data_IF_135476875956
#
_entry.id   IF_135476875956
#
_cell.length_a   1.000
_cell.length_b   1.000
_cell.length_c   1.000
_cell.angle_alpha   90.00
_cell.angle_beta   90.00
_cell.angle_gamma   90.00
#
_symmetry.space_group_name_H-M   'P 1'
#
loop_
_entity.id
_entity.type
_entity.pdbx_description
1 polymer ?
#
# COMPACT_ATOMS: atom_id res chain seq x y z
N UNK A 1 -61.42 -1.16 -34.74
CA UNK A 1 -61.65 -0.05 -33.69
C UNK A 1 -60.41 -0.13 -33.09
N UNK A 2 -59.78 1.20 -33.13
CA UNK A 2 -58.99 2.05 -31.56
C UNK A 2 -58.35 2.76 -32.91
N UNK A 3 -58.37 4.77 -32.53
CA UNK A 3 -58.11 5.42 -32.93
C UNK A 3 -56.52 6.05 -32.73
N UNK A 4 -55.87 6.73 -33.35
CA UNK A 4 -54.66 7.16 -33.39
C UNK A 4 -55.20 8.21 -32.44
N UNK A 5 -54.49 8.94 -31.62
CA UNK A 5 -54.10 10.19 -30.81
C UNK A 5 -53.09 11.10 -31.23
N UNK A 6 -53.65 12.20 -31.93
CA UNK A 6 -52.63 13.16 -31.92
C UNK A 6 -51.82 13.99 -30.89
N UNK A 7 -50.72 14.48 -30.76
CA UNK A 7 -50.01 15.28 -29.69
C UNK A 7 -49.72 16.45 -29.80
N UNK A 8 -50.64 17.17 -28.89
CA UNK A 8 -50.56 18.48 -28.79
C UNK A 8 -49.29 19.35 -28.16
N UNK A 9 -48.94 20.93 -28.77
CA UNK A 9 -47.32 21.40 -28.19
C UNK A 9 -47.71 22.32 -26.90
N UNK A 10 -46.79 21.92 -26.08
CA UNK A 10 -46.62 23.05 -25.38
C UNK A 10 -45.88 24.53 -25.58
N UNK A 11 -46.38 25.38 -25.29
CA UNK A 11 -45.33 26.68 -25.19
C UNK A 11 -44.20 27.05 -24.32
N UNK A 12 -43.37 27.41 -24.38
CA UNK A 12 -42.73 27.79 -23.45
C UNK A 12 -42.82 29.22 -22.60
N UNK A 13 -43.31 28.98 -21.33
CA UNK A 13 -43.20 30.27 -20.13
C UNK A 13 -41.87 31.31 -19.83
N UNK A 14 -41.93 32.37 -20.65
CA UNK A 14 -40.49 32.79 -20.27
C UNK A 14 -40.68 33.55 -18.41
N UNK A 15 -40.20 33.24 -17.36
CA UNK A 15 -40.27 34.02 -16.40
C UNK A 15 -38.87 34.12 -15.86
N UNK A 16 -38.71 35.76 -15.79
CA UNK A 16 -36.85 36.08 -15.84
C UNK A 16 -37.03 36.23 -13.99
N UNK A 17 -36.28 35.26 -13.64
CA UNK A 17 -35.45 35.41 -12.62
C UNK A 17 -34.72 35.93 -11.93
N UNK A 18 -34.80 37.20 -11.53
CA UNK A 18 -34.26 37.99 -11.17
C UNK A 18 -33.28 37.60 -9.56
N UNK A 19 -32.04 37.26 -9.64
CA UNK A 19 -31.05 36.77 -8.66
C UNK A 19 -30.76 38.27 -8.23
N UNK A 20 -30.77 38.65 -6.91
CA UNK A 20 -30.79 39.03 -5.48
C UNK A 20 -29.34 38.98 -4.92
N UNK A 21 -28.11 39.93 -5.83
CA UNK A 21 -26.53 39.96 -5.17
C UNK A 21 -26.57 40.20 -3.98
N UNK A 22 -26.46 38.68 -3.28
CA UNK A 22 -26.07 38.82 -1.51
C UNK A 22 -24.76 39.40 -1.80
N UNK A 23 -24.74 40.19 -0.73
CA UNK A 23 -23.08 40.77 -0.26
C UNK A 23 -22.13 39.40 0.06
N UNK A 24 -21.25 39.04 -0.15
CA UNK A 24 -20.02 37.88 -0.03
C UNK A 24 -19.47 38.63 0.96
N UNK A 25 -19.44 37.89 1.78
CA UNK A 25 -18.36 38.92 3.90
C UNK A 25 -17.04 38.53 3.05
N UNK A 26 -16.19 38.46 3.54
CA UNK A 26 -14.82 38.75 3.20
C UNK A 26 -14.11 37.20 3.76
N UNK A 27 -13.91 36.57 2.95
CA UNK A 27 -13.41 35.50 3.61
C UNK A 27 -12.53 35.23 4.45
N UNK A 28 -12.78 34.86 5.22
CA UNK A 28 -11.85 34.59 6.79
C UNK A 28 -10.62 33.83 6.55
N UNK A 29 -9.41 34.61 6.24
CA UNK A 29 -8.13 34.24 5.87
C UNK A 29 -8.31 32.45 6.37
N UNK A 30 -8.44 31.80 4.97
CA UNK A 30 -8.06 30.09 5.42
C UNK A 30 -6.97 29.39 5.75
N UNK A 31 -7.36 29.30 7.54
CA UNK A 31 -6.88 28.82 8.12
C UNK A 31 -6.21 27.42 7.60
N UNK A 32 -4.93 27.27 7.28
CA UNK A 32 -4.49 25.84 7.10
C UNK A 32 -3.79 25.39 8.10
N UNK A 33 -3.82 24.33 8.87
CA UNK A 33 -3.42 23.57 9.95
C UNK A 33 -2.11 23.41 9.23
N UNK A 34 -1.11 24.04 10.07
CA UNK A 34 0.55 23.78 9.94
C UNK A 34 0.40 22.22 9.96
N UNK A 35 -0.10 21.55 10.55
CA UNK A 35 -0.04 19.49 10.88
C UNK A 35 -0.48 18.88 9.64
N UNK A 36 -1.36 19.55 8.78
CA UNK A 36 -1.64 19.10 8.23
C UNK A 36 -0.89 18.57 6.61
N UNK A 37 0.72 19.38 6.69
CA UNK A 37 1.24 19.00 5.55
C UNK A 37 2.60 18.51 5.89
N UNK A 38 2.68 17.99 7.09
CA UNK A 38 3.84 17.75 8.35
C UNK A 38 2.98 15.45 8.07
N UNK A 39 4.75 15.25 7.26
CA UNK A 39 4.67 13.80 7.49
C UNK A 39 5.55 13.43 8.94
N UNK A 40 4.63 12.87 9.25
CA UNK A 40 5.97 12.04 10.57
C UNK A 40 6.19 10.39 10.38
N UNK A 41 6.37 9.94 11.22
CA UNK A 41 7.13 8.87 11.08
C UNK A 41 6.40 7.76 11.46
N UNK A 42 6.20 6.33 11.57
CA UNK A 42 5.15 5.70 11.61
C UNK A 42 5.22 5.34 13.22
N UNK A 43 4.07 5.40 14.01
CA UNK A 43 4.15 5.52 15.77
C UNK A 43 4.04 7.20 16.15
N UNK A 44 4.10 8.31 15.43
CA UNK A 44 3.67 9.69 15.75
C UNK A 44 2.96 10.17 15.16
N UNK A 45 2.41 11.19 15.76
CA UNK A 45 1.86 12.48 15.06
C UNK A 45 2.17 13.38 15.78
N UNK A 46 1.60 14.74 14.41
CA UNK A 46 2.03 15.73 14.53
C UNK A 46 1.09 16.87 15.63
N UNK A 47 2.14 17.48 16.40
CA UNK A 47 1.23 18.40 17.08
C UNK A 47 2.12 19.90 16.82
N UNK A 48 1.11 21.11 17.63
CA UNK A 48 2.12 22.25 17.19
C UNK A 48 2.52 22.70 18.72
N UNK A 49 3.59 23.41 18.84
CA UNK A 49 4.30 23.98 19.55
C UNK A 49 3.51 25.42 20.05
N UNK A 50 3.96 26.05 21.19
CA UNK A 50 2.95 26.93 21.62
C UNK A 50 3.66 28.12 20.47
N UNK A 51 4.62 28.30 20.09
CA UNK A 51 4.75 29.26 18.60
C UNK A 51 4.34 28.37 17.47
N UNK A 52 3.39 27.71 17.61
CA UNK A 52 2.54 27.33 16.35
C UNK A 52 3.57 26.66 15.40
N UNK A 53 4.87 26.08 15.78
CA UNK A 53 5.53 24.98 15.04
C UNK A 53 4.61 23.67 15.19
N UNK A 54 4.71 23.19 14.05
CA UNK A 54 4.52 21.54 13.81
C UNK A 54 5.41 21.04 14.07
N UNK A 55 5.59 19.96 14.97
CA UNK A 55 6.60 18.91 15.34
C UNK A 55 5.75 17.89 15.19
N UNK A 56 6.60 16.61 15.19
CA UNK A 56 6.13 15.00 15.31
C UNK A 56 6.39 14.61 17.19
N UNK A 57 5.80 13.81 17.62
CA UNK A 57 5.86 13.18 19.20
C UNK A 57 5.36 11.70 18.81
N UNK A 58 5.88 10.86 19.66
CA UNK A 58 5.05 9.90 20.11
C UNK A 58 3.61 9.71 20.39
N UNK A 59 2.45 8.60 19.92
CA UNK A 59 1.59 8.23 19.92
C UNK A 59 1.58 8.28 21.69
N UNK A 60 0.47 9.14 22.15
CA UNK A 60 -0.11 8.90 23.70
C UNK A 60 -0.72 7.61 23.91
N UNK A 61 -1.49 7.24 23.18
CA UNK A 61 -2.91 6.54 23.25
C UNK A 61 -3.09 5.30 21.63
N UNK A 62 -3.08 4.78 22.05
CA UNK A 62 -3.63 3.61 20.82
C UNK A 62 -5.04 3.11 21.04
N UNK A 63 -6.11 3.52 20.37
CA UNK A 63 -7.40 2.89 20.35
C UNK A 63 -7.40 1.02 20.44
N UNK A 64 -8.12 0.07 21.37
CA UNK A 64 -8.13 -1.39 21.60
C UNK A 64 -8.94 -2.16 20.55
N UNK A 65 -7.95 -2.60 19.72
CA UNK A 65 -8.23 -3.46 18.67
C UNK A 65 -9.52 -4.73 19.16
N UNK A 66 -10.48 -4.68 18.84
CA UNK A 66 -11.74 -6.26 18.89
C UNK A 66 -11.33 -7.30 18.06
N UNK A 67 -11.15 -7.05 16.64
CA UNK A 67 -11.33 -7.70 15.71
C UNK A 67 -9.57 -8.24 15.80
N UNK A 68 -9.32 -9.95 16.31
CA UNK A 68 -8.31 -10.33 15.98
C UNK A 68 -7.57 -10.32 14.64
N UNK A 69 -8.24 -9.67 13.64
CA UNK A 69 -7.23 -9.54 12.17
C UNK A 69 -6.66 -8.49 12.19
N UNK A 70 -7.18 -7.38 13.00
CA UNK A 70 -6.32 -5.77 13.01
C UNK A 70 -4.80 -5.94 14.35
N UNK A 71 -5.02 -7.06 14.75
CA UNK A 71 -3.78 -7.48 15.51
C UNK A 71 -2.46 -7.45 14.93
N UNK A 72 -1.52 -7.78 15.20
CA UNK A 72 0.21 -7.61 14.28
C UNK A 72 1.01 -8.62 15.55
N UNK A 73 1.39 -9.39 14.72
CA UNK A 73 2.57 -10.11 14.82
C UNK A 73 3.98 -9.41 14.75
N UNK A 74 4.83 -9.22 15.76
CA UNK A 74 6.07 -9.01 15.47
C UNK A 74 7.16 -9.56 14.74
N UNK A 75 8.33 -8.77 14.38
CA UNK A 75 9.74 -9.74 14.37
C UNK A 75 10.15 -10.68 15.28
N UNK A 76 10.02 -10.02 16.44
CA UNK A 76 10.20 -10.74 17.93
C UNK A 76 8.95 -11.98 18.21
N UNK A 77 8.19 -12.23 17.44
CA UNK A 77 6.84 -13.54 17.35
C UNK A 77 6.43 -13.17 18.67
N UNK A 78 5.50 -11.84 19.07
CA UNK A 78 4.88 -11.55 20.04
C UNK A 78 3.91 -10.72 19.35
N UNK A 79 2.87 -11.08 19.19
CA UNK A 79 1.58 -10.63 19.11
C UNK A 79 1.40 -9.12 19.85
N UNK A 80 0.94 -7.76 19.32
CA UNK A 80 0.77 -6.75 19.32
C UNK A 80 -1.19 -6.42 19.35
N UNK A 81 -1.59 -5.54 20.08
CA UNK A 81 -2.98 -5.41 20.04
C UNK A 81 -3.24 -4.90 18.50
N UNK A 82 -2.47 -4.03 18.09
CA UNK A 82 -2.62 -3.19 16.75
C UNK A 82 -1.03 -2.60 16.47
N UNK A 83 -0.93 -2.22 15.02
CA UNK A 83 -0.35 -1.71 14.30
C UNK A 83 0.51 -0.67 15.16
N UNK A 84 -0.83 0.34 15.63
CA UNK A 84 -0.08 1.43 16.20
C UNK A 84 0.16 1.18 17.83
N UNK A 85 -0.24 0.10 18.33
CA UNK A 85 0.71 0.31 19.60
C UNK A 85 2.36 -0.65 19.63
N UNK A 86 2.10 -1.10 18.49
CA UNK A 86 3.79 -1.90 18.07
C UNK A 86 4.67 -0.33 18.01
N UNK A 87 3.71 0.23 16.80
CA UNK A 87 4.64 1.57 15.96
C UNK A 87 5.21 2.66 17.22
N UNK A 88 3.80 2.73 18.41
CA UNK A 88 3.87 3.51 19.56
C UNK A 88 4.75 3.14 20.10
N UNK A 89 5.43 1.90 20.98
CA UNK A 89 6.59 1.71 21.40
C UNK A 89 7.75 1.55 20.69
N UNK A 90 7.98 1.09 19.40
CA UNK A 90 8.74 1.75 19.02
C UNK A 90 9.46 2.93 18.88
N UNK A 91 8.39 4.22 19.09
CA UNK A 91 9.02 5.48 19.11
C UNK A 91 9.42 5.93 20.39
N UNK A 92 8.45 5.07 21.24
CA UNK A 92 9.18 5.54 22.42
C UNK A 92 10.52 5.11 22.88
N UNK A 93 10.88 3.72 22.68
CA UNK A 93 11.89 3.26 23.01
C UNK A 93 13.43 3.53 22.03
N UNK A 94 12.67 4.37 20.55
CA UNK A 94 13.47 5.69 19.91
C UNK A 94 14.00 6.60 20.23
N UNK A 95 13.09 7.18 20.72
CA UNK A 95 13.54 8.62 21.61
C UNK A 95 13.68 8.74 23.37
N UNK A 96 13.62 7.14 24.05
CA UNK A 96 13.86 6.86 25.47
C UNK A 96 13.29 7.63 26.17
N UNK A 97 11.82 7.54 25.77
CA UNK A 97 10.61 7.71 26.44
C UNK A 97 10.96 7.28 28.08
N UNK A 98 10.43 8.21 29.16
CA UNK A 98 10.45 7.20 30.30
C UNK A 98 9.34 5.69 30.38
N UNK A 99 8.42 5.37 29.35
CA UNK A 99 7.89 4.24 29.24
C UNK A 99 8.79 3.27 29.03
N UNK A 100 9.53 3.60 27.97
CA UNK A 100 10.44 2.23 27.34
C UNK A 100 11.75 2.30 28.48
N UNK A 101 12.25 3.28 28.95
CA UNK A 101 13.23 3.22 30.16
C UNK A 101 13.19 2.50 31.45
N UNK A 102 11.74 2.49 31.47
CA UNK A 102 11.47 1.34 32.39
C UNK A 102 12.00 0.00 32.24
N UNK A 103 12.30 0.19 31.32
CA UNK A 103 12.17 -2.07 30.36
C UNK A 103 14.05 -2.52 30.48
N UNK A 104 13.81 -3.54 30.76
CA UNK A 104 15.50 -3.57 30.54
C UNK A 104 16.37 -3.45 28.97
N UNK A 105 17.71 -3.04 29.85
CA UNK A 105 18.39 -2.70 28.46
C UNK A 105 18.21 -3.70 27.18
N UNK A 106 17.90 -4.66 27.02
CA UNK A 106 18.14 -6.07 26.45
C UNK A 106 16.62 -5.35 25.70
N UNK A 107 15.61 -5.50 26.21
CA UNK A 107 14.36 -5.63 25.90
C UNK A 107 14.37 -3.80 24.80
N UNK A 108 14.83 -2.96 25.53
CA UNK A 108 15.03 -1.69 24.56
C UNK A 108 15.34 -1.69 23.35
N UNK A 109 16.77 -2.42 23.22
CA UNK A 109 17.44 -2.37 22.26
C UNK A 109 16.04 -3.29 20.90
N UNK A 110 16.11 -3.84 21.46
CA UNK A 110 14.69 -4.99 20.71
C UNK A 110 13.78 -4.27 20.03
N UNK A 111 13.34 -3.48 21.20
CA UNK A 111 11.63 -2.31 20.75
C UNK A 111 12.22 -1.72 20.12
N UNK A 112 13.39 -0.80 19.71
CA UNK A 112 14.18 0.02 18.96
C UNK A 112 13.86 -0.38 17.43
N UNK A 113 14.09 -1.82 17.27
CA UNK A 113 14.06 -2.14 15.76
C UNK A 113 13.23 -3.01 15.48
N UNK A 114 11.93 -2.76 16.58
CA UNK A 114 10.92 -4.30 16.20
C UNK A 114 9.75 -3.26 14.94
N UNK A 115 9.30 -4.09 14.28
CA UNK A 115 8.55 -4.12 13.07
C UNK A 115 7.54 -5.03 13.36
N UNK A 116 6.54 -4.79 12.14
CA UNK A 116 5.22 -5.73 11.78
C UNK A 116 6.20 -6.88 11.14
N UNK A 117 6.24 -8.16 11.28
CA UNK A 117 6.57 -9.14 10.53
C UNK A 117 4.89 -9.45 9.40
N UNK A 118 4.22 -9.70 10.18
CA UNK A 118 2.61 -9.89 9.42
C UNK A 118 1.50 -9.24 10.10
N UNK A 119 0.09 -9.20 9.46
CA UNK A 119 -1.31 -8.98 10.24
C UNK A 119 -1.54 -10.03 10.71
N UNK A 120 -2.42 -9.66 11.53
CA UNK A 120 -2.80 -11.00 12.78
C UNK A 120 -2.04 -11.12 13.55
N UNK A 121 -3.05 -12.23 14.72
CA UNK A 121 -2.03 -12.71 16.19
C UNK A 121 -0.75 -13.77 15.17
N UNK A 122 0.10 -14.23 16.28
CA UNK A 122 1.23 -14.71 16.12
C UNK A 122 1.00 -15.99 16.37
N UNK A 123 1.39 -17.00 14.56
CA UNK A 123 0.94 -18.46 14.60
C UNK A 123 2.32 -18.66 14.01
N UNK A 124 1.98 -20.36 14.69
CA UNK A 124 3.26 -21.18 14.32
C UNK A 124 3.20 -21.27 12.70
N UNK A 125 3.72 -20.77 11.80
CA UNK A 125 3.69 -21.17 10.43
C UNK A 125 4.45 -22.45 9.99
N UNK A 126 4.14 -23.04 8.78
CA UNK A 126 4.09 -24.41 8.44
C UNK A 126 5.63 -24.09 7.26
N UNK A 127 6.71 -24.95 7.40
CA UNK A 127 7.61 -24.65 6.74
C UNK A 127 6.90 -24.96 5.40
N UNK A 128 7.55 -23.97 4.30
CA UNK A 128 7.44 -23.65 2.88
C UNK A 128 8.23 -25.38 1.82
N UNK A 129 7.11 -26.03 1.58
CA UNK A 129 7.98 -27.80 1.07
C UNK A 129 8.84 -27.23 -0.34
N UNK A 130 9.55 -27.83 -0.54
CA UNK A 130 10.10 -27.74 -2.06
C UNK A 130 9.39 -27.92 -3.06
N UNK A 131 7.95 -28.46 -2.81
CA UNK A 131 6.83 -28.53 -4.10
C UNK A 131 6.23 -27.50 -4.03
N UNK A 132 5.65 -26.69 -2.98
CA UNK A 132 4.94 -25.85 -2.86
C UNK A 132 5.88 -24.40 -3.01
N UNK A 133 6.89 -24.55 -2.79
CA UNK A 133 7.87 -23.24 -3.53
C UNK A 133 8.38 -23.56 -5.21
N UNK A 134 8.28 -24.76 -5.78
CA UNK A 134 8.13 -24.62 -7.25
C UNK A 134 7.06 -23.96 -8.02
N UNK A 135 5.89 -24.51 -6.97
CA UNK A 135 4.65 -23.81 -7.50
C UNK A 135 4.28 -22.79 -7.29
N UNK A 136 4.93 -22.33 -6.13
CA UNK A 136 4.56 -20.23 -5.77
C UNK A 136 4.86 -19.43 -6.91
N UNK A 137 5.76 -18.85 -7.74
CA UNK A 137 5.86 -18.62 -8.65
C UNK A 137 4.38 -17.79 -9.59
N UNK A 138 4.19 -19.37 -10.26
CA UNK A 138 3.04 -19.38 -10.81
C UNK A 138 1.70 -19.07 -9.82
N UNK A 139 1.57 -18.96 -8.75
CA UNK A 139 0.44 -18.99 -8.03
C UNK A 139 0.43 -17.16 -7.69
N UNK A 140 1.48 -16.62 -7.87
CA UNK A 140 2.38 -15.63 -7.26
C UNK A 140 1.42 -14.46 -8.25
N UNK A 141 2.07 -15.47 -9.99
CA UNK A 141 1.63 -14.62 -11.01
C UNK A 141 0.20 -14.33 -11.34
N UNK A 142 -0.38 -15.16 -10.98
CA UNK A 142 -2.10 -15.42 -10.90
C UNK A 142 -2.49 -14.45 -9.92
N UNK A 143 -1.91 -14.49 -8.99
CA UNK A 143 -2.50 -13.40 -7.67
C UNK A 143 -2.49 -12.01 -8.40
N UNK A 144 -1.13 -12.13 -8.75
CA UNK A 144 -0.91 -10.70 -9.04
C UNK A 144 -1.90 -10.07 -10.36
N UNK A 145 -2.21 -10.60 -11.33
CA UNK A 145 -3.27 -10.26 -12.54
C UNK A 145 -4.24 -10.12 -11.77
N UNK A 146 -4.98 -10.79 -10.69
CA UNK A 146 -6.32 -10.61 -10.36
C UNK A 146 -6.03 -9.55 -9.24
N UNK A 147 -5.22 -8.85 -8.46
CA UNK A 147 -4.94 -7.83 -7.57
C UNK A 147 -5.31 -6.77 -9.18
N UNK A 148 -4.24 -6.90 -10.12
CA UNK A 148 -4.54 -5.74 -11.02
C UNK A 148 -5.65 -5.19 -11.55
N UNK A 149 -6.25 -6.58 -11.96
CA UNK A 149 -7.79 -6.33 -12.01
C UNK A 149 -8.64 -5.74 -11.16
N UNK A 150 -8.84 -6.03 -10.29
CA UNK A 150 -9.50 -5.66 -8.85
C UNK A 150 -9.24 -4.12 -8.77
N UNK A 151 -8.03 -3.62 -8.91
CA UNK A 151 -7.38 -2.37 -8.98
C UNK A 151 -8.03 -1.81 -10.17
N UNK A 152 -8.58 -2.09 -11.01
CA UNK A 152 -8.70 -1.25 -12.47
C UNK A 152 -10.47 -1.39 -12.26
N UNK A 153 -10.91 -2.73 -11.91
CA UNK A 153 -12.58 -2.21 -11.73
C UNK A 153 -13.02 -1.01 -10.55
N UNK A 154 -11.58 -0.68 -9.63
CA UNK A 154 -12.10 0.12 -8.63
C UNK A 154 -11.41 1.64 -9.48
N UNK A 155 -10.89 1.87 -10.63
CA UNK A 155 -10.40 2.84 -10.71
C UNK A 155 -9.29 3.47 -10.11
N UNK A 156 -8.54 2.29 -9.92
CA UNK A 156 -7.07 3.00 -9.04
C UNK A 156 -5.89 3.01 -9.59
N UNK A 157 -5.98 2.55 -10.68
CA UNK A 157 -4.44 2.14 -11.65
C UNK A 157 -4.82 3.61 -12.86
N UNK A 158 -3.31 4.24 -12.85
CA UNK A 158 -3.25 5.01 -13.49
C UNK A 158 -3.42 4.78 -15.26
N UNK A 159 -3.86 5.90 -16.10
CA UNK A 159 -4.42 5.36 -17.50
C UNK A 159 -3.41 4.39 -18.37
N UNK A 160 -2.00 4.56 -17.90
CA UNK A 160 -0.94 3.78 -18.34
C UNK A 160 -1.44 2.27 -18.01
N UNK A 161 -1.28 2.29 -16.75
CA UNK A 161 -1.11 0.58 -16.22
C UNK A 161 -2.80 0.24 -16.64
N UNK A 162 -4.17 0.89 -16.59
CA UNK A 162 -4.78 0.77 -17.14
C UNK A 162 -5.14 -0.22 -18.64
N UNK A 163 -4.14 0.86 -19.73
CA UNK A 163 -4.15 0.18 -20.96
C UNK A 163 -3.05 -1.24 -20.39
N UNK A 164 -2.32 -1.68 -20.18
CA UNK A 164 -1.63 -2.77 -19.62
C UNK A 164 -2.40 -3.33 -19.44
N UNK A 165 -3.41 -3.33 -17.74
CA UNK A 165 -4.21 -4.56 -17.81
C UNK A 165 -4.95 -4.59 -19.25
N UNK A 166 -5.59 -4.16 -20.09
CA UNK A 166 -6.12 -4.26 -21.06
C UNK A 166 -6.08 -5.49 -21.96
N UNK A 167 -4.58 -4.99 -21.99
CA UNK A 167 -3.74 -6.41 -23.10
C UNK A 167 -3.54 -7.25 -22.26
N UNK A 168 -3.47 -7.15 -21.05
CA UNK A 168 -3.30 -8.41 -20.44
C UNK A 168 -3.79 -9.40 -20.22
N UNK A 169 -5.16 -8.43 -20.18
CA UNK A 169 -6.56 -9.73 -20.54
C UNK A 169 -6.73 -10.19 -21.89
N UNK A 170 -6.55 -9.39 -23.13
CA UNK A 170 -6.57 -10.00 -24.54
C UNK A 170 -5.39 -10.85 -24.79
N UNK A 171 -4.19 -10.51 -24.41
CA UNK A 171 -3.19 -11.05 -25.30
C UNK A 171 -2.46 -12.32 -23.62
N UNK A 172 -1.86 -13.59 -24.03
CA UNK A 172 -1.57 -14.15 -22.83
C UNK A 172 -0.70 -14.98 -22.63
N UNK A 173 0.47 -13.97 -23.66
CA UNK A 173 1.84 -13.97 -23.53
C UNK A 173 2.01 -12.99 -22.19
N UNK A 174 1.08 -11.51 -22.51
CA UNK A 174 1.47 -10.30 -21.85
C UNK A 174 0.59 -10.13 -20.16
N UNK A 175 -0.07 -11.26 -20.56
CA UNK A 175 -1.11 -11.69 -18.95
C UNK A 175 -0.46 -11.30 -17.95
N UNK A 176 0.65 -12.12 -17.57
CA UNK A 176 1.61 -12.17 -16.37
C UNK A 176 2.36 -11.15 -15.93
N UNK A 177 3.49 -10.87 -17.41
CA UNK A 177 4.13 -10.15 -17.25
C UNK A 177 3.98 -8.57 -17.27
N UNK A 178 2.83 -8.19 -17.59
CA UNK A 178 2.13 -7.03 -17.44
C UNK A 178 1.87 -6.77 -15.57
N UNK A 179 1.44 -7.81 -15.47
CA UNK A 179 1.09 -7.77 -13.72
C UNK A 179 2.32 -7.69 -12.68
N UNK A 180 2.93 -8.65 -13.38
CA UNK A 180 4.31 -8.34 -12.42
C UNK A 180 5.48 -7.21 -12.76
N UNK A 181 5.39 -6.65 -14.01
CA UNK A 181 5.92 -5.71 -14.53
C UNK A 181 5.61 -4.50 -13.64
N UNK A 182 4.07 -4.38 -13.77
CA UNK A 182 3.26 -2.99 -13.38
C UNK A 182 3.44 -3.02 -11.63
N UNK A 183 3.45 -4.43 -10.95
CA UNK A 183 3.71 -4.46 -9.47
C UNK A 183 4.24 -4.16 -8.83
N UNK A 184 5.97 -4.07 -9.63
CA UNK A 184 7.25 -3.79 -9.11
C UNK A 184 7.06 -2.72 -9.28
N UNK A 185 6.59 -1.85 -10.21
CA UNK A 185 6.77 -0.12 -10.03
C UNK A 185 5.84 0.42 -9.13
N UNK A 186 5.19 -0.58 -8.52
CA UNK A 186 3.92 -0.42 -7.43
C UNK A 186 4.43 0.19 -6.57
N UNK A 187 5.29 -1.04 -6.20
CA UNK A 187 5.63 -1.16 -5.23
C UNK A 187 7.09 -0.33 -5.00
N UNK A 188 7.95 0.06 -6.18
CA UNK A 188 9.31 0.91 -5.88
C UNK A 188 8.33 2.35 -5.80
N UNK A 189 8.39 2.84 -4.43
CA UNK A 189 7.69 4.02 -4.34
C UNK A 189 8.96 5.55 -4.24
N UNK A 190 9.83 4.64 -4.58
CA UNK A 190 11.01 5.75 -3.40
C UNK A 190 11.77 6.13 -5.04
N UNK A 191 11.11 5.34 -6.23
CA UNK A 191 12.04 5.37 -7.93
C UNK A 191 13.09 5.04 -8.02
N UNK A 192 14.12 4.48 -7.09
CA UNK A 192 15.20 4.32 -6.82
C UNK A 192 15.84 3.02 -8.10
N UNK A 193 15.13 2.58 -8.69
CA UNK A 193 14.38 1.12 -9.30
C UNK A 193 14.88 0.06 -8.50
N UNK A 194 14.68 -0.04 -7.52
CA UNK A 194 15.41 -1.39 -6.52
C UNK A 194 13.94 -1.59 -5.41
N UNK A 195 13.28 -2.35 -5.34
CA UNK A 195 12.37 -2.67 -4.29
C UNK A 195 12.60 -3.06 -2.94
N UNK A 196 13.07 -2.58 -1.88
CA UNK A 196 13.16 -1.84 -0.48
C UNK A 196 12.55 -3.14 0.11
N UNK A 197 12.83 -4.06 1.25
CA UNK A 197 12.16 -4.77 2.10
C UNK A 197 10.91 -4.06 2.87
N UNK A 198 10.77 -2.89 2.63
CA UNK A 198 10.01 -2.11 3.38
C UNK A 198 9.11 -1.85 2.42
N UNK A 199 9.32 -1.82 1.17
CA UNK A 199 8.46 -1.00 0.05
C UNK A 199 7.72 -2.93 -0.42
N UNK A 200 8.12 -4.29 0.22
CA UNK A 200 7.89 -5.32 0.12
C UNK A 200 6.48 -5.62 1.33
N UNK A 201 6.37 -4.70 1.81
CA UNK A 201 5.54 -4.40 3.18
C UNK A 201 4.19 -4.79 2.57
N UNK A 202 3.29 -4.22 1.73
CA UNK A 202 1.75 -4.41 1.13
C UNK A 202 1.91 -5.47 0.88
N UNK A 203 2.86 -6.30 0.25
CA UNK A 203 1.99 -7.97 -0.24
C UNK A 203 2.59 -8.90 0.78
N UNK A 204 3.65 -8.88 1.55
CA UNK A 204 4.22 -9.60 2.91
C UNK A 204 3.33 -9.80 3.71
N UNK A 205 3.46 -8.39 4.05
CA UNK A 205 3.10 -8.22 5.80
C UNK A 205 1.32 -9.01 5.79
N UNK A 206 0.40 -8.56 4.65
CA UNK A 206 -1.05 -8.90 4.99
C UNK A 206 -1.19 -10.67 4.52
N UNK A 207 0.03 -11.40 3.72
CA UNK A 207 -0.47 -12.24 2.84
C UNK A 207 -0.08 -13.60 4.16
N UNK A 208 1.56 -13.38 4.84
CA UNK A 208 2.36 -14.50 5.72
C UNK A 208 1.42 -15.21 6.55
N UNK A 209 0.78 -14.80 6.69
CA UNK A 209 -0.43 -15.15 7.83
C UNK A 209 -1.10 -16.59 7.22
N UNK A 210 -1.70 -16.31 5.89
CA UNK A 210 -2.55 -17.24 5.22
C UNK A 210 -1.24 -17.74 4.36
N UNK A 211 -0.04 -17.42 3.58
CA UNK A 211 0.34 -18.16 2.78
C UNK A 211 1.70 -18.01 3.77
N UNK A 212 2.24 -19.21 4.23
CA UNK A 212 3.71 -19.63 4.52
C UNK A 212 4.56 -19.24 3.77
N UNK A 213 4.85 -19.87 2.32
CA UNK A 213 5.72 -19.33 1.40
C UNK A 213 6.47 -18.35 0.79
N UNK A 214 5.46 -17.09 0.98
CA UNK A 214 5.20 -15.80 0.75
C UNK A 214 7.25 -14.95 0.59
N UNK A 215 7.26 -15.32 2.42
CA UNK A 215 8.47 -14.98 3.13
C UNK A 215 9.47 -15.37 2.28
N UNK A 216 9.91 -16.64 2.49
CA UNK A 216 11.00 -17.50 2.00
C UNK A 216 11.00 -16.92 0.50
N UNK A 217 9.82 -16.77 -0.85
CA UNK A 217 9.70 -16.94 -1.68
C UNK A 217 10.53 -15.03 -1.76
N UNK A 218 9.83 -13.98 -1.37
CA UNK A 218 10.65 -12.63 -1.60
C UNK A 218 12.09 -12.77 -0.90
N UNK A 219 12.12 -13.86 -0.21
CA UNK A 219 13.77 -13.49 0.23
C UNK A 219 14.81 -14.39 -0.54
N UNK A 220 14.31 -14.80 -1.30
CA UNK A 220 14.99 -16.06 -2.56
C UNK A 220 15.15 -15.34 -3.71
N UNK A 221 14.11 -14.10 -3.92
CA UNK A 221 14.34 -13.32 -4.62
C UNK A 221 15.64 -12.32 -5.24
N UNK A 222 15.87 -12.03 -4.00
CA UNK A 222 16.81 -11.36 -3.48
C UNK A 222 18.27 -12.09 -3.59
N UNK A 223 18.67 -11.99 -5.72
CA UNK A 223 20.29 -13.32 -5.20
C UNK A 223 21.12 -12.84 -5.30
N UNK A 224 21.44 -11.67 -4.97
CA UNK A 224 22.65 -10.93 -4.60
C UNK A 224 22.59 -10.57 -2.76
N UNK A 225 21.66 -10.85 -2.20
CA UNK A 225 21.07 -10.44 -0.75
C UNK A 225 21.63 -9.35 -0.20
N UNK A 226 21.78 -7.92 -1.39
CA UNK A 226 21.34 -6.95 -1.03
C UNK A 226 20.52 -5.96 0.00
N UNK A 227 19.39 -7.06 0.13
CA UNK A 227 17.97 -5.93 0.63
C UNK A 227 17.44 -5.61 -0.14
N UNK A 228 17.17 -5.52 -1.35
CA UNK A 228 16.62 -4.75 -1.96
C UNK A 228 16.34 -5.62 -3.23
N UNK A 229 15.13 -5.85 -4.28
CA UNK A 229 14.91 -6.33 -5.56
C UNK A 229 14.94 -5.55 -6.60
N UNK A 230 15.94 -5.82 -7.63
CA UNK A 230 15.31 -5.06 -8.65
C UNK A 230 14.66 -5.94 -9.70
N UNK A 231 14.13 -4.97 -10.31
CA UNK A 231 12.94 -5.33 -11.52
C UNK A 231 13.68 -6.93 -12.62
N UNK A 232 14.98 -7.18 -12.56
CA UNK A 232 15.63 -8.38 -13.47
C UNK A 232 15.05 -9.47 -12.33
N UNK A 233 15.52 -9.49 -11.27
CA UNK A 233 15.05 -10.23 -10.38
C UNK A 233 14.18 -11.09 -9.70
N UNK A 234 12.94 -9.28 -9.46
CA UNK A 234 11.70 -9.75 -9.45
C UNK A 234 11.01 -10.71 -10.77
N UNK A 235 11.30 -10.36 -11.97
CA UNK A 235 10.53 -11.21 -12.87
C UNK A 235 11.40 -12.61 -13.36
N UNK A 236 12.99 -12.48 -13.34
CA UNK A 236 13.16 -13.72 -12.59
C UNK A 236 12.56 -14.78 -11.96
N UNK A 237 12.48 -14.43 -10.78
CA UNK A 237 11.73 -14.93 -9.63
C UNK A 237 10.52 -15.70 -9.82
N UNK A 238 9.68 -14.28 -10.67
CA UNK A 238 8.37 -15.03 -11.58
C UNK A 238 9.16 -15.90 -12.88
N UNK A 239 9.70 -16.48 -12.72
CA UNK A 239 9.63 -17.32 -14.06
C UNK A 239 9.60 -16.64 -15.42
N UNK A 240 9.92 -15.37 -15.74
CA UNK A 240 9.43 -14.98 -16.96
C UNK A 240 10.87 -14.24 -17.65
N UNK A 241 10.34 -14.72 -18.92
CA UNK A 241 11.42 -14.50 -19.99
C UNK A 241 11.76 -13.22 -20.20
N UNK A 242 12.88 -13.01 -20.44
CA UNK A 242 13.78 -11.42 -20.51
C UNK A 242 12.91 -10.84 -21.83
N UNK A 243 12.63 -11.38 -22.66
CA UNK A 243 12.59 -10.67 -24.33
C UNK A 243 11.09 -9.98 -23.67
N UNK A 244 10.15 -10.71 -22.56
CA UNK A 244 8.90 -10.11 -22.76
C UNK A 244 8.77 -8.69 -21.75
N UNK A 245 10.27 -8.69 -21.26
CA UNK A 245 10.48 -7.63 -20.40
C UNK A 245 10.91 -6.41 -21.46
N UNK A 246 11.67 -6.49 -22.31
CA UNK A 246 12.22 -4.80 -22.70
C UNK A 246 11.64 -4.54 -23.36
N UNK A 247 9.95 -5.54 -24.14
CA UNK A 247 9.15 -4.79 -24.86
C UNK A 247 8.19 -3.47 -23.43
N UNK A 248 7.99 -3.76 -22.34
CA UNK A 248 7.79 -2.94 -21.42
C UNK A 248 8.63 -2.12 -21.26
N UNK A 249 9.84 -2.09 -20.87
CA UNK A 249 10.78 -0.76 -20.69
C UNK A 249 11.03 -0.21 -21.87
N UNK A 250 10.60 -0.79 -23.37
CA UNK A 250 10.68 0.88 -24.08
C UNK A 250 9.47 1.95 -23.55
N UNK A 251 8.11 1.05 -23.48
CA UNK A 251 6.97 1.85 -23.37
C UNK A 251 6.36 2.64 -22.08
N UNK A 252 7.37 2.32 -21.16
CA UNK A 252 7.31 3.35 -19.73
C UNK A 252 8.38 4.33 -19.92
N UNK A 253 9.68 4.20 -20.49
CA UNK A 253 10.90 5.46 -20.98
C UNK A 253 10.18 6.45 -21.05
N UNK A 254 9.04 6.18 -22.52
CA UNK A 254 8.60 7.21 -23.13
C UNK A 254 7.33 8.10 -22.20
N UNK A 255 6.88 7.89 -21.35
CA UNK A 255 5.86 8.44 -20.50
C UNK A 255 6.68 9.08 -19.16
N UNK A 256 7.33 9.12 -19.32
CA UNK A 256 8.44 9.76 -17.87
C UNK A 256 8.74 10.85 -18.91
#
# INVERSE_FOLDING_TARGET
>A
KRKKYRGETIKPIKEELRVEEVPIDPVDDVFVDPCSNKHCSPGQVCKLTDDGQPYCTCIEECSFETDPRRRVCSNLNTTWNSDCALYQMRCWCKYRDPKCQELPEETQEQYRHIHINYYGECKLLEECTEGQMADFPRRMRDWLFNVMQDMADRDELSPYYLKMEREAQTNLTKRWTNAVVWKWFDLDSSHNRAVSRHELFPIRAPLVALEHCIAPFLDGCDSNNDHEITLEEWVKCMEIEEEDIEAHCEEIRDDE
#
